data_IF_401363939719
#
_entry.id   IF_401363939719
#
_cell.length_a   1.000
_cell.length_b   1.000
_cell.length_c   1.000
_cell.angle_alpha   90.00
_cell.angle_beta   90.00
_cell.angle_gamma   90.00
#
_symmetry.space_group_name_H-M   'P 1'
#
loop_
_entity.id
_entity.type
_entity.pdbx_description
1 polymer ?
#
# COMPACT_ATOMS: atom_id res chain seq x y z
N UNK A 1 -8.33 0.95 -1.13
CA UNK A 1 -7.83 2.32 -1.20
C UNK A 1 -6.28 2.63 -1.99
N UNK A 2 -6.35 3.66 -2.20
CA UNK A 2 -5.03 4.38 -3.27
C UNK A 2 -4.46 5.77 -2.38
N UNK A 3 -2.99 5.50 -2.70
CA UNK A 3 -2.48 6.20 -2.05
C UNK A 3 -0.72 6.71 -2.49
N UNK A 4 0.21 7.83 -2.42
CA UNK A 4 1.09 7.49 -2.99
C UNK A 4 1.78 8.22 -1.37
N UNK A 5 3.20 7.57 -1.36
CA UNK A 5 4.54 7.59 -0.88
C UNK A 5 5.73 8.17 -1.43
N UNK A 6 6.28 9.27 -1.18
CA UNK A 6 7.00 10.65 -1.43
C UNK A 6 8.16 9.81 -0.95
N UNK A 7 9.29 9.78 -1.58
CA UNK A 7 10.19 9.60 -1.31
C UNK A 7 10.48 7.92 -0.66
N UNK A 8 9.87 7.36 -0.56
CA UNK A 8 9.52 6.03 0.10
C UNK A 8 9.29 4.80 -0.59
N UNK A 9 9.63 3.37 -0.36
CA UNK A 9 9.23 2.28 -1.02
C UNK A 9 7.53 2.16 -1.12
N UNK A 10 6.88 1.38 -2.19
CA UNK A 10 5.80 0.78 -1.87
C UNK A 10 4.85 -0.12 -1.38
N UNK A 11 4.95 0.06 -0.08
CA UNK A 11 5.36 -0.40 1.33
C UNK A 11 4.63 0.41 2.41
N UNK A 12 3.41 -0.93 2.67
CA UNK A 12 2.63 -0.31 3.82
C UNK A 12 4.14 -0.18 4.99
N UNK A 13 3.72 1.53 5.14
CA UNK A 13 5.05 2.05 6.41
C UNK A 13 3.84 2.01 7.85
N UNK A 14 4.44 2.28 9.52
CA UNK A 14 4.25 2.24 10.56
C UNK A 14 2.61 3.07 10.63
N UNK A 15 2.55 3.94 9.42
CA UNK A 15 1.61 4.80 10.12
C UNK A 15 0.14 4.08 9.15
N UNK A 16 0.54 3.52 8.19
CA UNK A 16 -0.29 2.42 7.42
C UNK A 16 -0.66 1.63 8.36
N UNK A 17 0.14 0.89 8.94
CA UNK A 17 -0.04 -0.59 10.06
C UNK A 17 -0.63 0.33 11.09
N UNK A 18 -0.98 1.66 11.50
CA UNK A 18 -1.82 2.20 12.81
C UNK A 18 -2.79 2.56 11.98
N UNK A 19 -3.49 2.04 10.82
CA UNK A 19 -4.89 3.04 10.16
C UNK A 19 -5.89 1.70 9.87
N UNK A 20 -6.87 1.61 11.04
CA UNK A 20 -7.81 0.66 10.97
C UNK A 20 -8.78 0.43 9.76
N UNK A 21 -8.91 1.68 9.26
CA UNK A 21 -9.56 1.51 7.68
C UNK A 21 -8.80 0.59 6.44
N UNK A 22 -7.67 0.69 6.64
CA UNK A 22 -6.99 -0.07 5.56
C UNK A 22 -7.28 -1.75 5.60
N UNK A 23 -7.55 -2.29 6.53
CA UNK A 23 -7.79 -3.75 6.94
C UNK A 23 -9.73 -3.67 5.87
N UNK A 24 -9.74 -5.22 5.02
CA UNK A 24 -10.42 -5.68 4.26
C UNK A 24 -10.90 -4.73 3.08
N UNK A 25 -9.71 -4.08 2.56
CA UNK A 25 -9.57 -3.34 1.03
C UNK A 25 -8.09 -3.88 0.68
N UNK A 26 -8.05 -4.09 -0.25
CA UNK A 26 -6.98 -3.95 -1.31
C UNK A 26 -6.43 -2.65 -1.10
N UNK A 27 -4.87 -2.10 -0.43
CA UNK A 27 -4.55 -0.92 -0.30
C UNK A 27 -2.97 -0.86 -1.56
N UNK A 28 -3.62 0.12 -2.66
CA UNK A 28 -2.30 0.48 -3.89
C UNK A 28 -2.28 1.36 -3.30
N UNK A 29 -0.62 0.85 -3.16
CA UNK A 29 0.61 2.33 -2.55
C UNK A 29 2.06 2.72 -3.80
N UNK A 30 1.94 3.61 -4.12
CA UNK A 30 2.34 4.43 -5.75
C UNK A 30 3.97 5.06 -4.66
N UNK A 31 5.13 4.55 -4.92
CA UNK A 31 5.98 4.97 -5.03
C UNK A 31 6.36 5.97 -5.50
N UNK A 32 6.49 7.05 -5.32
CA UNK A 32 6.75 8.31 -6.08
C UNK A 32 8.24 8.66 -5.94
N UNK A 33 9.34 8.89 -6.53
CA UNK A 33 10.57 9.73 -6.36
C UNK A 33 10.89 10.95 -6.84
N UNK A 34 10.95 12.13 -6.24
CA UNK A 34 11.50 13.37 -7.14
C UNK A 34 10.58 14.05 -7.95
N UNK A 35 8.90 13.38 -7.50
CA UNK A 35 7.61 13.56 -8.08
C UNK A 35 7.49 12.61 -9.25
N UNK A 36 8.11 11.69 -8.89
CA UNK A 36 7.75 10.91 -10.46
C UNK A 36 7.37 9.61 -10.35
N UNK A 37 6.59 8.52 -10.99
CA UNK A 37 6.21 7.24 -10.27
C UNK A 37 7.29 6.60 -10.41
N UNK A 38 7.65 5.81 -9.48
CA UNK A 38 8.51 4.80 -9.58
C UNK A 38 8.27 2.95 -9.50
N UNK A 39 7.16 2.79 -8.63
CA UNK A 39 6.25 1.72 -8.53
C UNK A 39 5.16 1.49 -8.21
N UNK A 40 4.81 0.58 -8.32
CA UNK A 40 3.21 0.47 -7.32
C UNK A 40 2.66 -0.79 -7.20
N UNK A 41 2.11 -0.87 -5.97
CA UNK A 41 2.22 -2.52 -5.10
C UNK A 41 0.66 -2.66 -4.54
N UNK A 42 0.38 -3.60 -4.76
CA UNK A 42 -1.40 -3.77 -3.93
C UNK A 42 -0.92 -4.53 -2.34
N UNK A 43 -1.42 -4.08 -1.52
CA UNK A 43 -1.78 -5.01 0.17
C UNK A 43 -2.73 -4.92 0.49
N UNK A 44 -2.82 -6.47 0.86
CA UNK A 44 -4.39 -6.34 2.14
C UNK A 44 -4.05 -7.23 3.00
N UNK A 45 -4.84 -6.22 3.74
CA UNK A 45 -4.77 -7.48 5.41
C UNK A 45 -6.49 -7.80 5.80
N UNK A 46 -6.47 -8.80 6.22
CA UNK A 46 -8.06 -9.10 6.73
C UNK A 46 -8.72 -8.26 7.73
N UNK A 47 -7.95 -7.89 8.84
CA UNK A 47 -8.20 -7.42 9.87
C UNK A 47 -7.49 -6.24 10.62
N UNK A 48 -7.51 -5.24 11.73
CA UNK A 48 -6.19 -4.53 11.89
C UNK A 48 -5.30 -5.00 12.58
N UNK A 49 -5.20 -5.97 13.45
CA UNK A 49 -4.13 -6.79 13.87
C UNK A 49 -3.58 -7.62 12.82
N UNK A 50 -4.25 -8.22 11.61
CA UNK A 50 -3.02 -8.76 10.33
C UNK A 50 -2.03 -8.15 10.03
N UNK A 51 -0.99 -8.90 9.79
CA UNK A 51 -0.06 -8.45 8.93
C UNK A 51 -0.57 -7.95 7.50
N UNK A 52 0.08 -7.09 6.70
CA UNK A 52 -0.51 -6.94 5.11
C UNK A 52 0.32 -7.59 4.55
N UNK A 53 -0.18 -8.66 3.31
CA UNK A 53 0.26 -9.65 2.32
C UNK A 53 0.02 -8.78 1.03
N UNK A 54 1.16 -9.19 0.69
CA UNK A 54 1.56 -8.35 -1.02
C UNK A 54 0.33 -9.10 -2.17
N UNK A 55 -0.17 -8.15 -2.73
CA UNK A 55 -1.71 -9.17 -3.67
C UNK A 55 -0.97 -8.50 -4.87
N UNK A 56 -0.76 -9.63 -6.28
CA UNK A 56 -0.76 -9.13 -7.52
C UNK A 56 -1.60 -7.68 -8.24
N UNK A 57 -1.07 -7.10 -9.13
CA UNK A 57 -1.83 -6.27 -9.64
C UNK A 57 -1.67 -6.83 -11.05
N UNK A 58 -3.37 -7.29 -11.93
CA UNK A 58 -2.98 -7.73 -13.20
C UNK A 58 -3.83 -6.57 -14.20
N UNK A 59 -3.01 -6.25 -14.64
CA UNK A 59 -3.25 -5.37 -15.98
C UNK A 59 -3.46 -6.14 -17.15
N UNK A 60 -4.59 -5.76 -17.89
CA UNK A 60 -4.96 -6.43 -19.14
C UNK A 60 -5.23 -5.36 -20.42
#
# INVERSE_FOLDING_TARGET
MFHSHPDHPAEPSVTDASQPYLSGWSNVIVAVHEGKFKEARSWYRETEDSSFQEERILVG
#
